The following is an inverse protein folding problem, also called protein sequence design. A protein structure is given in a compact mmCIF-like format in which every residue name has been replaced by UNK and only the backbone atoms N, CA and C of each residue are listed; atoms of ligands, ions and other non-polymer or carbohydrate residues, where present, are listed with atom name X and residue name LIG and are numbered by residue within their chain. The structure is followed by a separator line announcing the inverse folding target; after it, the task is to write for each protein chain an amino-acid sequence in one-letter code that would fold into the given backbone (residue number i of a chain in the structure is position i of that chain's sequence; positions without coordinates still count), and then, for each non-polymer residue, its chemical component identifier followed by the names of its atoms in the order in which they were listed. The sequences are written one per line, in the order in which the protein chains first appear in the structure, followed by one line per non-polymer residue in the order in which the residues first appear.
data_IF_143863494462
#
_entry.id   IF_143863494462
#
_cell.length_a   1.000
_cell.length_b   1.000
_cell.length_c   1.000
_cell.angle_alpha   90.00
_cell.angle_beta   90.00
_cell.angle_gamma   90.00
#
_symmetry.space_group_name_H-M   'P 1'
#
loop_
_entity.id
_entity.type
_entity.pdbx_description
1 polymer ?
#
# COMPACT_ATOMS: atom_id res chain seq x y z
N UNK A 1 -18.20 -6.31 24.32
CA UNK A 1 -16.49 -6.19 24.43
C UNK A 1 -16.08 -7.66 23.68
N UNK A 2 -16.46 -7.73 22.68
CA UNK A 2 -15.95 -9.63 22.38
C UNK A 2 -14.69 -8.79 21.33
N UNK A 3 -13.41 -9.22 22.14
CA UNK A 3 -11.84 -9.71 21.89
C UNK A 3 -12.12 -9.95 20.05
N UNK A 4 -11.38 -9.90 19.00
CA UNK A 4 -11.22 -10.69 18.24
C UNK A 4 -9.82 -11.12 18.26
N UNK A 5 -9.51 -12.39 17.56
CA UNK A 5 -9.11 -12.98 17.72
C UNK A 5 -7.20 -12.67 18.22
N UNK A 6 -6.63 -11.82 18.85
CA UNK A 6 -5.29 -11.24 19.21
C UNK A 6 -4.16 -11.77 18.18
N UNK A 7 -4.03 -12.87 17.27
CA UNK A 7 -2.88 -13.20 16.50
C UNK A 7 -3.62 -13.82 14.87
N UNK A 8 -3.85 -12.80 14.08
CA UNK A 8 -3.64 -13.50 12.74
C UNK A 8 -2.40 -13.01 12.52
N UNK A 9 -1.53 -13.84 11.75
CA UNK A 9 -0.84 -13.60 10.98
C UNK A 9 -0.44 -12.69 10.32
N UNK A 10 -1.04 -12.40 9.31
CA UNK A 10 -1.05 -11.28 8.72
C UNK A 10 -1.08 -9.98 9.45
N UNK A 11 -1.55 -9.77 10.68
CA UNK A 11 -1.30 -8.21 11.51
C UNK A 11 0.30 -8.31 11.69
N UNK A 12 0.39 -8.95 11.99
CA UNK A 12 1.85 -9.54 12.99
C UNK A 12 2.57 -8.91 12.36
N UNK A 13 2.78 -9.58 10.81
CA UNK A 13 3.56 -9.28 9.62
C UNK A 13 3.47 -7.87 9.05
N UNK A 14 2.29 -7.31 9.07
CA UNK A 14 1.99 -6.04 8.51
C UNK A 14 2.60 -4.68 9.31
N UNK A 15 2.22 -5.27 10.75
CA UNK A 15 3.26 -4.45 11.79
C UNK A 15 4.46 -4.65 11.99
N UNK A 16 4.99 -5.94 11.55
CA UNK A 16 6.48 -6.18 11.35
C UNK A 16 6.99 -5.13 10.16
N UNK A 17 6.13 -4.80 9.12
CA UNK A 17 6.40 -4.33 7.84
C UNK A 17 6.34 -2.57 7.96
N UNK A 18 5.56 -2.18 8.64
CA UNK A 18 5.46 -1.09 9.61
C UNK A 18 6.50 -0.48 9.92
N UNK A 19 7.14 -1.31 11.01
CA UNK A 19 8.28 -0.78 11.68
C UNK A 19 9.63 -1.40 10.89
N UNK A 20 9.35 -2.26 10.02
CA UNK A 20 10.83 -2.51 9.29
C UNK A 20 11.12 -1.30 8.27
N UNK A 21 10.33 -0.70 7.56
CA UNK A 21 10.21 0.70 6.64
C UNK A 21 10.83 1.67 7.63
N UNK A 22 11.85 1.81 7.08
CA UNK A 22 12.79 3.07 8.19
C UNK A 22 12.82 4.68 7.58
N UNK A 23 12.43 5.18 8.59
CA UNK A 23 12.02 6.78 8.43
C UNK A 23 11.09 7.43 9.78
N UNK A 24 10.72 8.37 9.89
CA UNK A 24 10.49 9.02 10.65
C UNK A 24 8.59 8.90 9.95
N UNK A 25 7.58 7.37 10.62
CA UNK A 25 6.21 7.41 10.40
C UNK A 25 5.68 8.79 10.83
N UNK A 26 4.76 9.57 10.01
CA UNK A 26 4.03 10.51 9.89
C UNK A 26 3.15 9.80 11.16
N UNK A 27 2.77 10.86 12.41
CA UNK A 27 1.45 10.93 13.32
C UNK A 27 0.09 10.15 12.35
N UNK A 28 -0.14 10.43 11.58
CA UNK A 28 -1.21 9.45 11.17
C UNK A 28 -0.99 8.41 10.89
N UNK A 29 0.25 8.01 10.08
CA UNK A 29 0.49 6.69 10.09
C UNK A 29 0.50 6.09 11.07
N UNK A 30 0.80 6.39 12.02
CA UNK A 30 0.91 5.50 13.43
C UNK A 30 -0.64 5.70 13.69
N UNK A 31 -1.55 6.94 13.87
CA UNK A 31 -2.95 6.70 14.42
C UNK A 31 -3.47 5.16 13.65
N UNK A 32 -3.46 5.52 12.64
CA UNK A 32 -3.93 4.30 11.53
C UNK A 32 -3.75 2.81 11.71
N UNK A 33 -2.29 3.13 12.03
CA UNK A 33 -1.64 1.60 12.35
C UNK A 33 -2.55 1.15 13.70
N UNK A 34 -2.56 2.15 14.99
CA UNK A 34 -3.25 1.41 16.24
C UNK A 34 -4.84 1.26 16.05
N UNK A 35 -5.30 2.22 15.25
CA UNK A 35 -6.94 2.28 15.05
C UNK A 35 -6.99 0.53 13.75
N UNK A 36 -6.06 0.37 13.13
CA UNK A 36 -6.12 -0.99 12.34
C UNK A 36 -6.03 -2.49 13.80
N UNK A 37 -4.96 -1.95 14.17
CA UNK A 37 -4.78 -3.04 15.20
C UNK A 37 -5.95 -3.42 16.29
N UNK A 38 -6.78 -2.24 17.30
CA UNK A 38 -7.55 -2.04 17.43
C UNK A 38 -9.16 -3.01 16.78
N UNK A 39 -9.68 -2.45 15.65
CA UNK A 39 -10.33 -3.77 14.75
C UNK A 39 -10.07 -4.38 14.67
N UNK A 40 -8.74 -5.18 14.41
CA UNK A 40 -8.62 -6.27 14.03
C UNK A 40 -9.13 -6.78 12.23
N UNK A 41 -9.08 -7.86 12.26
CA UNK A 41 -9.16 -8.23 10.75
C UNK A 41 -10.55 -8.47 11.01
N UNK A 42 -11.30 -7.87 9.81
CA UNK A 42 -12.89 -8.72 9.51
C UNK A 42 -13.01 -10.09 9.09
N UNK A 43 -14.56 -10.57 9.52
CA UNK A 43 -14.51 -12.14 9.27
C UNK A 43 -16.17 -12.24 8.26
N UNK A 44 -16.26 -13.28 7.77
CA UNK A 44 -17.12 -13.79 7.10
C UNK A 44 -18.73 -13.53 8.23
N UNK A 45 -18.47 -12.85 9.27
CA UNK A 45 -19.44 -12.89 10.09
C UNK A 45 -19.98 -11.22 9.99
N UNK A 46 -19.05 -10.64 9.92
CA UNK A 46 -19.32 -9.44 9.22
C UNK A 46 -19.50 -8.66 8.03
N UNK A 47 -20.86 -8.01 8.18
CA UNK A 47 -22.09 -7.77 7.22
C UNK A 47 -21.26 -7.70 5.77
N UNK A 48 -20.26 -6.68 5.53
CA UNK A 48 -19.79 -6.23 4.52
C UNK A 48 -18.53 -7.14 4.51
N UNK A 49 -18.82 -8.01 5.04
CA UNK A 49 -17.54 -9.23 4.22
C UNK A 49 -17.90 -10.71 4.03
N UNK A 50 -19.80 -10.47 4.25
CA UNK A 50 -20.51 -11.88 4.02
C UNK A 50 -19.67 -12.53 2.80
N UNK A 51 -19.40 -11.78 1.32
CA UNK A 51 -19.25 -12.45 0.31
C UNK A 51 -17.58 -12.37 -0.35
N UNK A 52 -16.53 -11.59 1.05
CA UNK A 52 -15.30 -11.17 0.23
C UNK A 52 -14.69 -12.18 1.08
N UNK A 53 -14.30 -12.91 0.60
CA UNK A 53 -13.37 -13.98 1.42
C UNK A 53 -12.14 -13.09 1.41
N UNK A 54 -11.26 -13.72 2.60
CA UNK A 54 -10.08 -12.83 3.04
C UNK A 54 -9.13 -13.96 3.19
N UNK A 55 -9.58 -15.26 3.18
CA UNK A 55 -8.69 -16.46 3.57
C UNK A 55 -7.17 -16.40 2.71
N UNK A 56 -7.72 -16.23 1.34
CA UNK A 56 -6.27 -16.30 0.58
C UNK A 56 -5.37 -15.42 0.48
N UNK A 57 -5.76 -14.23 1.05
CA UNK A 57 -4.90 -12.91 1.85
C UNK A 57 -4.20 -13.39 2.66
N UNK A 58 -5.02 -13.54 4.00
CA UNK A 58 -4.57 -13.90 5.19
C UNK A 58 -3.33 -14.79 5.59
N UNK A 59 -3.66 -15.81 4.58
CA UNK A 59 -2.57 -17.19 4.88
C UNK A 59 -1.05 -16.92 4.07
N UNK A 60 -1.29 -15.53 3.31
CA UNK A 60 0.35 -15.42 3.11
C UNK A 60 1.71 -14.70 3.81
N UNK A 61 2.62 -14.93 2.87
CA UNK A 61 3.46 -14.70 3.44
C UNK A 61 3.84 -12.89 3.01
N UNK A 62 3.65 -11.58 3.64
CA UNK A 62 3.96 -10.40 3.24
C UNK A 62 5.76 -9.96 3.38
N UNK A 63 5.93 -9.12 2.18
CA UNK A 63 7.27 -8.88 1.54
C UNK A 63 7.39 -7.09 1.40
N UNK A 64 7.59 -6.23 2.08
CA UNK A 64 8.22 -5.39 1.22
C UNK A 64 9.56 -5.07 0.69
N UNK A 65 9.27 -5.52 -0.79
CA UNK A 65 11.01 -5.50 -1.63
C UNK A 65 11.22 -4.45 -3.38
N UNK A 66 11.25 -3.59 -3.10
CA UNK A 66 11.01 -2.31 -4.24
C UNK A 66 11.73 -2.89 -5.23
N UNK A 67 11.31 -3.08 -6.51
CA UNK A 67 11.93 -3.41 -7.52
C UNK A 67 12.71 -2.12 -7.93
N UNK A 68 13.64 -2.50 -9.23
CA UNK A 68 13.95 -1.42 -10.27
C UNK A 68 13.27 -1.94 -11.84
N UNK A 69 12.41 -0.83 -12.69
CA UNK A 69 11.88 -1.18 -13.49
C UNK A 69 12.42 -0.32 -14.95
N UNK A 70 12.35 -0.63 -15.67
CA UNK A 70 13.18 -0.26 -16.57
C UNK A 70 12.11 0.51 -17.49
N UNK A 71 12.45 1.96 -18.17
CA UNK A 71 11.54 2.36 -19.03
C UNK A 71 10.29 1.61 -20.06
N UNK A 72 11.15 0.75 -20.74
CA UNK A 72 10.75 0.10 -21.56
C UNK A 72 9.55 -0.83 -21.02
N UNK A 73 9.61 -1.62 -19.61
CA UNK A 73 8.76 -2.21 -19.25
C UNK A 73 7.21 -1.77 -18.50
N UNK A 74 7.90 0.03 -18.41
CA UNK A 74 6.41 0.50 -18.06
C UNK A 74 5.85 0.88 -19.56
N UNK A 75 6.66 1.18 -21.06
CA UNK A 75 5.91 1.57 -21.52
C UNK A 75 5.39 0.38 -22.38
N UNK A 76 5.29 -0.90 -22.22
CA UNK A 76 4.97 -2.24 -22.19
C UNK A 76 3.40 -2.33 -21.64
N UNK A 77 3.47 -1.92 -20.57
CA UNK A 77 1.67 -1.76 -19.66
C UNK A 77 1.20 -0.04 -19.61
N UNK A 78 1.54 0.59 -20.30
CA UNK A 78 1.33 1.94 -20.07
C UNK A 78 0.21 1.67 -21.47
N UNK A 79 -0.54 2.98 -20.74
CA UNK A 79 -1.89 3.29 -21.50
C UNK A 79 -1.45 4.68 -22.79
N UNK A 80 -1.99 4.44 -23.84
CA UNK A 80 -1.99 5.34 -25.00
C UNK A 80 -2.61 6.37 -24.42
N UNK A 81 -2.11 7.36 -23.94
CA UNK A 81 -2.87 8.74 -23.73
C UNK A 81 -1.88 9.80 -23.33
N UNK A 82 -2.34 10.99 -24.29
CA UNK A 82 -1.48 12.18 -23.82
C UNK A 82 -2.06 12.38 -22.26
N UNK A 83 -1.00 12.49 -21.80
CA UNK A 83 -1.12 13.11 -20.35
C UNK A 83 -0.30 13.21 -19.20
N UNK A 84 -0.05 13.81 -18.55
CA UNK A 84 1.31 13.76 -17.72
C UNK A 84 1.43 13.06 -16.75
N UNK A 85 2.61 11.95 -17.01
CA UNK A 85 2.49 10.05 -16.22
C UNK A 85 3.05 10.64 -15.15
N UNK A 86 2.51 10.43 -13.84
CA UNK A 86 3.37 9.94 -12.64
C UNK A 86 3.63 8.38 -12.73
N UNK A 87 4.41 8.07 -12.80
CA UNK A 87 4.72 6.55 -12.45
C UNK A 87 4.95 5.89 -10.62
N UNK A 88 4.41 4.75 -9.97
CA UNK A 88 5.02 4.41 -8.66
C UNK A 88 5.13 3.16 -8.82
N UNK A 89 6.57 2.46 -8.59
CA UNK A 89 7.15 0.85 -8.23
C UNK A 89 6.82 0.45 -7.09
N UNK A 90 6.29 -0.46 -6.72
CA UNK A 90 5.89 -1.22 -5.67
C UNK A 90 5.79 0.07 -4.71
N UNK A 91 5.25 0.90 -4.51
CA UNK A 91 4.90 2.14 -3.61
C UNK A 91 5.56 2.91 -2.99
N UNK A 92 6.92 3.17 -4.06
CA UNK A 92 7.09 4.65 -4.23
C UNK A 92 7.49 5.15 -5.68
N UNK A 93 7.46 6.30 -5.63
CA UNK A 93 7.22 7.72 -6.81
C UNK A 93 8.66 7.30 -7.37
N UNK A 94 8.96 7.36 -8.55
CA UNK A 94 10.00 6.73 -9.74
C UNK A 94 10.33 8.23 -10.03
N UNK A 95 11.34 9.34 -9.88
CA UNK A 95 11.08 10.83 -10.66
C UNK A 95 11.37 9.76 -11.97
N UNK A 96 12.16 8.93 -12.14
CA UNK A 96 13.29 8.63 -13.61
C UNK A 96 12.19 7.76 -14.57
N UNK A 97 11.07 7.90 -14.55
CA UNK A 97 9.99 6.96 -14.80
C UNK A 97 8.85 8.01 -15.00
N UNK A 98 9.03 9.37 -14.64
CA UNK A 98 7.42 9.72 -14.94
C UNK A 98 8.23 11.39 -15.70
N UNK A 99 6.75 11.59 -15.85
CA UNK A 99 7.36 13.20 -16.76
C UNK A 99 7.51 14.16 -15.33
N UNK A 100 7.66 15.49 -16.20
CA UNK A 100 7.96 16.79 -15.28
C UNK A 100 6.33 17.02 -15.32
N UNK A 101 6.13 17.56 -14.21
CA UNK A 101 4.85 18.71 -13.84
C UNK A 101 4.69 20.01 -14.02
N UNK A 102 6.26 20.58 -14.34
CA UNK A 102 6.11 21.97 -14.63
C UNK A 102 5.47 22.40 -16.09
N UNK A 103 4.72 22.67 -15.60
CA UNK A 103 3.76 23.90 -16.44
C UNK A 103 2.29 22.95 -17.10
N UNK A 104 2.40 21.69 -16.51
CA UNK A 104 1.44 20.76 -16.67
C UNK A 104 -0.33 21.55 -16.09
N UNK A 105 -0.28 22.55 -15.33
CA UNK A 105 -1.20 23.25 -14.78
C UNK A 105 -1.23 22.14 -13.31
N UNK A 106 -0.55 21.46 -12.82
CA UNK A 106 -0.97 20.63 -11.49
C UNK A 106 0.49 21.09 -10.74
N UNK A 107 0.27 21.20 -9.57
CA UNK A 107 0.93 21.29 -8.10
C UNK A 107 1.00 20.31 -7.60
N UNK A 108 2.39 19.37 -7.65
CA UNK A 108 2.54 17.86 -7.24
C UNK A 108 3.53 18.14 -6.05
N UNK A 109 3.60 17.45 -4.83
CA UNK A 109 4.43 17.42 -3.99
C UNK A 109 4.93 16.19 -3.86
N UNK A 110 6.03 15.76 -3.58
CA UNK A 110 6.43 13.95 -3.07
C UNK A 110 6.74 14.35 -1.95
N UNK A 111 6.64 14.08 -0.78
CA UNK A 111 6.49 13.47 0.31
C UNK A 111 7.33 12.34 0.88
#
# INVERSE_FOLDING_TARGET
MAGLANSSNALQQWHRLFEAQGGTRSEQAQQHLQQMLRLGLPTRKHENWKYTPLEGLLNGEFVSRPARVAGSDRDALALTLDATRLVFVDGRFSPELSDSTDGSGFEVTIN
#
